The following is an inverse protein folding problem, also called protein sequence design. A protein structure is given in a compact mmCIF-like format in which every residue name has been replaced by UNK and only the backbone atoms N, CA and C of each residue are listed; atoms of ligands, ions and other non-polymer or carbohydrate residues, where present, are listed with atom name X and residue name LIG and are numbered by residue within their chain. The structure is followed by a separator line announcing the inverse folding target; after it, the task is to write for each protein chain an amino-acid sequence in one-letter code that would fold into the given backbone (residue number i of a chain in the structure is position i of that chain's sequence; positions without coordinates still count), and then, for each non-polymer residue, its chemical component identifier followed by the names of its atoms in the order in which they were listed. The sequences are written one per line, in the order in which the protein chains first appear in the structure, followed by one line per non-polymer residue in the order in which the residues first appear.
data_IF_994642479412
#
_entry.id   IF_994642479412
#
_cell.length_a   1.000
_cell.length_b   1.000
_cell.length_c   1.000
_cell.angle_alpha   90.00
_cell.angle_beta   90.00
_cell.angle_gamma   90.00
#
_symmetry.space_group_name_H-M   'P 1'
#
loop_
_entity.id
_entity.type
_entity.pdbx_description
1 polymer ?
#
# COMPACT_ATOMS: atom_id res chain seq x y z
N UNK A 1 19.00 6.08 8.23
CA UNK A 1 19.04 4.90 8.93
C UNK A 1 18.08 3.83 7.71
N UNK A 2 18.31 2.66 8.97
CA UNK A 2 17.59 2.08 8.03
C UNK A 2 15.74 1.78 8.26
N UNK A 3 14.54 1.73 7.38
CA UNK A 3 13.59 1.57 7.94
C UNK A 3 12.43 0.36 6.78
N UNK A 4 11.95 0.06 7.58
CA UNK A 4 11.21 -0.88 7.49
C UNK A 4 9.47 -0.41 6.97
N UNK A 5 9.19 -0.92 5.52
CA UNK A 5 7.86 -0.45 5.34
C UNK A 5 6.81 -1.30 4.91
N UNK A 6 5.89 -1.67 5.34
CA UNK A 6 5.04 -2.32 4.94
C UNK A 6 3.94 -1.96 4.22
N UNK A 7 3.40 -2.53 3.38
CA UNK A 7 2.32 -2.38 2.32
C UNK A 7 1.29 -3.37 2.28
N UNK A 8 0.55 -2.57 3.09
CA UNK A 8 -0.94 -4.16 3.17
C UNK A 8 -2.34 -3.33 2.06
N UNK A 9 -2.54 -4.55 1.29
CA UNK A 9 -3.52 -5.06 0.39
C UNK A 9 -4.68 -5.73 0.27
N UNK A 10 -5.60 -5.31 0.46
CA UNK A 10 -6.98 -6.43 1.03
C UNK A 10 -7.69 -6.06 -0.37
N UNK A 11 -7.90 -7.36 -0.91
CA UNK A 11 -9.10 -7.38 -2.12
C UNK A 11 -10.04 -8.19 -1.36
N UNK A 12 -11.21 -7.76 -1.88
CA UNK A 12 -12.59 -8.58 -1.55
C UNK A 12 -13.28 -8.33 -3.05
N UNK A 13 -13.41 -9.69 -3.45
CA UNK A 13 -14.34 -9.82 -4.08
C UNK A 13 -15.65 -10.27 -4.10
N UNK A 14 -16.76 -9.62 -4.78
CA UNK A 14 -18.27 -10.12 -4.06
C UNK A 14 -18.71 -10.45 -5.75
N UNK A 15 -19.86 -11.06 -5.92
CA UNK A 15 -20.83 -11.88 -6.74
C UNK A 15 -21.95 -12.01 -5.82
N UNK A 16 -23.16 -11.02 -6.48
CA UNK A 16 -23.97 -10.43 -6.14
C UNK A 16 -24.23 -10.87 -4.55
N UNK A 17 -23.48 -9.58 -4.24
CA UNK A 17 -23.19 -9.67 -2.67
C UNK A 17 -22.35 -10.48 -1.83
N UNK A 18 -22.08 -11.92 -2.36
CA UNK A 18 -21.93 -12.64 -1.40
C UNK A 18 -20.15 -12.57 -1.84
N UNK A 19 -18.93 -12.33 -0.77
CA UNK A 19 -18.17 -12.78 -0.83
C UNK A 19 -17.30 -14.18 -1.59
N UNK A 20 -16.92 -13.98 -2.99
CA UNK A 20 -16.13 -14.80 -3.89
C UNK A 20 -14.73 -15.52 -3.47
N UNK A 21 -14.19 -14.20 -2.91
CA UNK A 21 -13.33 -14.64 -1.99
C UNK A 21 -12.36 -13.25 -1.37
N UNK A 22 -11.14 -13.54 -0.81
CA UNK A 22 -10.82 -12.16 0.16
C UNK A 22 -9.10 -12.28 -0.02
N UNK A 23 -8.43 -11.38 0.09
CA UNK A 23 -7.15 -11.84 -0.51
C UNK A 23 -6.54 -10.75 0.67
N UNK A 24 -5.17 -10.92 1.53
CA UNK A 24 -4.77 -9.75 1.56
C UNK A 24 -3.30 -10.17 1.98
N UNK A 25 -2.23 -9.17 2.08
CA UNK A 25 -1.35 -9.39 1.33
C UNK A 25 -0.44 -8.30 2.30
N UNK A 26 0.53 -8.48 2.79
CA UNK A 26 1.40 -7.48 3.28
C UNK A 26 3.05 -7.87 2.49
N UNK A 27 3.34 -6.61 2.18
CA UNK A 27 4.68 -6.72 1.84
C UNK A 27 5.45 -5.87 1.72
N UNK A 28 6.51 -6.20 2.86
CA UNK A 28 7.60 -5.74 3.33
C UNK A 28 8.38 -4.92 2.53
N UNK A 29 9.50 -4.36 2.65
CA UNK A 29 11.33 -3.93 2.39
C UNK A 29 11.66 -3.17 3.31
N UNK A 30 13.27 -3.21 3.57
CA UNK A 30 14.01 -2.59 4.12
C UNK A 30 14.41 -1.56 3.77
N UNK A 31 14.74 -0.50 3.88
CA UNK A 31 14.74 0.79 3.08
C UNK A 31 15.99 1.73 3.38
N UNK A 32 17.03 2.09 2.71
CA UNK A 32 18.19 2.60 3.76
C UNK A 32 18.12 3.84 3.32
N UNK A 33 17.57 5.28 3.90
CA UNK A 33 17.80 6.43 3.70
C UNK A 33 17.95 7.86 4.50
N UNK A 34 19.00 8.45 3.70
CA UNK A 34 19.89 9.28 4.50
C UNK A 34 19.87 10.50 3.23
N UNK A 35 19.95 11.68 4.25
CA UNK A 35 20.36 12.96 4.16
C UNK A 35 18.94 13.70 3.52
N UNK A 36 17.78 13.30 4.24
CA UNK A 36 16.62 13.92 3.95
C UNK A 36 15.92 14.62 5.81
N UNK A 37 15.26 15.70 5.78
CA UNK A 37 14.74 15.86 6.77
C UNK A 37 14.28 15.49 7.24
N UNK A 38 13.38 15.38 8.17
CA UNK A 38 12.14 14.50 8.72
C UNK A 38 10.83 14.82 7.83
N UNK A 39 10.31 15.77 7.49
CA UNK A 39 9.37 16.16 6.17
C UNK A 39 9.80 15.54 5.10
N UNK A 40 11.00 15.67 4.70
CA UNK A 40 11.15 14.65 3.28
C UNK A 40 11.08 13.32 3.38
N UNK A 41 11.97 12.73 4.54
CA UNK A 41 12.06 11.27 5.14
C UNK A 41 10.31 10.69 4.75
N UNK A 42 9.82 11.50 5.36
CA UNK A 42 8.40 10.80 5.66
C UNK A 42 7.92 11.26 4.28
N UNK A 43 7.84 11.82 3.14
CA UNK A 43 7.08 11.51 2.22
C UNK A 43 7.94 10.54 1.21
N UNK A 44 9.10 10.36 1.61
CA UNK A 44 10.07 9.32 0.76
C UNK A 44 9.26 7.68 1.16
N UNK A 45 9.17 7.83 2.35
CA UNK A 45 8.91 6.40 3.31
C UNK A 45 6.88 6.34 3.00
N UNK A 46 6.11 7.37 2.25
CA UNK A 46 4.67 7.41 2.02
C UNK A 46 4.76 7.12 0.73
N UNK A 47 5.61 7.67 0.20
CA UNK A 47 5.57 7.33 -1.61
C UNK A 47 6.20 6.24 -2.30
N UNK A 48 7.57 6.97 -2.06
CA UNK A 48 8.30 5.58 -2.91
C UNK A 48 8.53 4.75 -2.74
N UNK A 49 8.72 4.33 -1.14
CA UNK A 49 8.70 3.22 -0.84
C UNK A 49 7.62 2.06 -1.04
N UNK A 50 6.58 2.83 -1.01
CA UNK A 50 4.86 1.86 -1.23
C UNK A 50 5.16 1.57 -2.89
N UNK A 51 5.51 2.87 -3.89
CA UNK A 51 5.93 2.62 -5.13
C UNK A 51 6.64 1.31 -5.43
N UNK A 52 8.04 1.00 -4.98
CA UNK A 52 8.45 -0.07 -5.46
C UNK A 52 7.97 -1.15 -5.12
N UNK A 53 7.06 -1.08 -3.52
CA UNK A 53 6.70 -2.48 -3.22
C UNK A 53 5.17 -2.98 -3.72
N UNK A 54 4.46 -2.09 -4.20
CA UNK A 54 3.51 -2.35 -5.13
C UNK A 54 3.71 -3.29 -5.98
N UNK A 55 4.20 -3.35 -7.12
CA UNK A 55 4.51 -4.56 -8.18
C UNK A 55 4.96 -5.53 -7.29
N UNK A 56 5.57 -6.33 -6.02
CA UNK A 56 5.77 -7.35 -5.76
C UNK A 56 4.59 -8.27 -5.15
N UNK A 57 3.74 -6.62 -4.10
CA UNK A 57 2.32 -6.98 -3.82
C UNK A 57 1.73 -7.48 -5.14
N UNK A 58 1.27 -6.80 -6.07
CA UNK A 58 -0.08 -7.14 -7.20
C UNK A 58 0.69 -8.60 -7.69
N UNK A 59 1.81 -8.89 -7.74
CA UNK A 59 2.16 -10.35 -8.63
C UNK A 59 1.68 -11.25 -7.47
N UNK A 60 2.15 -11.16 -6.00
CA UNK A 60 1.79 -11.95 -4.82
C UNK A 60 0.34 -12.19 -4.83
N UNK A 61 -0.41 -11.22 -5.03
CA UNK A 61 -2.15 -11.24 -5.12
C UNK A 61 -2.43 -12.36 -6.51
N UNK A 62 -2.26 -11.73 -7.41
CA UNK A 62 -2.91 -12.51 -8.88
C UNK A 62 -2.05 -14.11 -8.29
N UNK A 63 -0.78 -14.02 -8.01
CA UNK A 63 -0.37 -15.61 -7.98
C UNK A 63 -1.80 -16.50 -6.78
N UNK A 64 -1.75 -15.95 -5.82
CA UNK A 64 -2.69 -16.40 -5.24
C UNK A 64 -4.10 -16.85 -5.20
N UNK A 65 -4.72 -15.93 -6.30
CA UNK A 65 -5.87 -15.75 -6.68
C UNK A 65 -5.99 -17.03 -7.85
N UNK A 66 -4.75 -17.05 -8.51
CA UNK A 66 -4.57 -18.66 -9.45
C UNK A 66 -4.90 -19.61 -8.86
N UNK A 67 -3.83 -19.70 -7.94
CA UNK A 67 -3.54 -20.86 -7.29
C UNK A 67 -4.95 -21.09 -6.55
N UNK A 68 -5.81 -20.26 -6.11
CA UNK A 68 -7.38 -20.43 -5.61
C UNK A 68 -7.96 -20.94 -6.62
N UNK A 69 -7.73 -20.80 -7.94
CA UNK A 69 -8.62 -21.39 -9.21
C UNK A 69 -9.63 -19.87 -9.66
N UNK A 70 -9.23 -18.95 -9.17
CA UNK A 70 -9.58 -17.45 -9.83
C UNK A 70 -9.14 -16.80 -11.14
N UNK A 71 -9.03 -15.70 -11.45
CA UNK A 71 -8.60 -15.21 -12.54
C UNK A 71 -7.25 -14.21 -11.70
N UNK A 72 -6.73 -13.62 -11.95
CA UNK A 72 -5.52 -12.80 -11.59
C UNK A 72 -6.61 -11.36 -11.74
N UNK A 73 -6.25 -10.79 -10.56
CA UNK A 73 -6.90 -9.37 -10.36
C UNK A 73 -6.27 -8.54 -11.12
N UNK A 74 -5.05 -8.27 -11.34
CA UNK A 74 -4.01 -7.42 -12.21
C UNK A 74 -4.63 -5.91 -11.66
N UNK A 75 -4.34 -5.50 -10.51
CA UNK A 75 -4.96 -4.41 -10.10
C UNK A 75 -3.72 -3.13 -10.42
N UNK A 76 -5.22 -2.38 -11.07
CA UNK A 76 -4.60 -0.78 -12.01
C UNK A 76 -3.04 -0.45 -11.09
N UNK A 77 -2.54 0.61 -11.39
CA UNK A 77 -1.36 1.01 -10.71
C UNK A 77 -1.55 2.24 -9.74
N UNK A 78 -1.20 2.69 -8.31
CA UNK A 78 -1.83 3.35 -7.36
C UNK A 78 -0.83 4.39 -7.30
N UNK A 79 -1.44 5.89 -7.14
CA UNK A 79 -0.52 7.01 -7.18
C UNK A 79 -0.49 7.44 -5.70
N UNK A 80 0.21 6.97 -5.06
CA UNK A 80 0.90 6.63 -3.67
C UNK A 80 1.01 8.23 -3.63
N UNK A 81 1.86 8.74 -4.01
CA UNK A 81 1.88 10.47 -3.92
C UNK A 81 0.54 11.27 -3.63
N UNK A 82 -0.61 10.66 -4.35
CA UNK A 82 -2.07 11.35 -4.20
C UNK A 82 -2.80 10.94 -2.60
N UNK A 83 -2.40 9.76 -2.52
CA UNK A 83 -2.60 9.20 -1.32
C UNK A 83 -1.90 9.96 -0.30
N UNK A 84 -0.23 10.30 -0.50
CA UNK A 84 0.03 10.82 0.64
C UNK A 84 -0.52 12.07 0.80
N UNK A 85 -0.71 13.20 -0.04
CA UNK A 85 -1.30 14.55 0.14
C UNK A 85 -2.51 14.40 0.50
N UNK A 86 -3.69 13.29 0.08
CA UNK A 86 -4.69 13.00 0.68
C UNK A 86 -4.44 12.95 2.08
N UNK A 87 -3.82 12.17 2.29
CA UNK A 87 -3.62 11.72 4.23
C UNK A 87 -3.24 12.86 4.76
N UNK A 88 -2.30 14.09 4.33
CA UNK A 88 -1.79 15.08 4.97
C UNK A 88 -2.97 16.01 4.82
N UNK A 89 -3.84 15.92 3.88
CA UNK A 89 -4.71 17.20 4.05
C UNK A 89 -5.68 16.82 5.22
N UNK A 90 -5.91 15.32 4.99
CA UNK A 90 -7.01 15.25 5.95
C UNK A 90 -5.66 15.13 7.88
N UNK A 91 -5.08 14.73 7.59
CA UNK A 91 -4.14 15.27 8.97
C UNK A 91 -4.74 17.04 8.95
N UNK A 92 -4.42 17.83 8.31
CA UNK A 92 -4.63 19.35 8.70
C UNK A 92 -5.97 19.32 8.78
N UNK A 93 -6.42 18.71 8.38
CA UNK A 93 -8.39 19.36 8.74
C UNK A 93 -8.86 18.33 10.59
N UNK A 94 -8.64 17.12 10.67
CA UNK A 94 -9.08 16.62 11.20
C UNK A 94 -7.85 16.77 13.02
N UNK A 95 -8.79 16.16 14.10
CA UNK A 95 -7.39 16.07 15.35
C UNK A 95 -6.33 14.97 14.45
N UNK A 96 -5.15 15.02 15.16
CA UNK A 96 -4.51 14.24 14.54
C UNK A 96 -4.72 12.82 14.98
N UNK A 97 -4.71 11.96 13.64
CA UNK A 97 -4.87 11.04 13.89
C UNK A 97 -3.79 10.03 13.38
N UNK A 98 -3.60 9.28 13.99
CA UNK A 98 -2.42 8.30 13.72
C UNK A 98 -1.90 7.98 12.36
N UNK A 99 -1.43 8.60 11.44
CA UNK A 99 -0.73 8.31 10.53
C UNK A 99 -0.94 6.74 10.33
N UNK A 100 -1.25 6.35 9.80
CA UNK A 100 -1.57 5.24 9.04
C UNK A 100 -1.18 5.53 8.26
N UNK A 101 -0.14 5.26 7.62
CA UNK A 101 0.79 5.66 6.23
C UNK A 101 0.59 4.14 5.44
N UNK A 102 -0.38 3.26 5.92
CA UNK A 102 -0.57 2.01 4.93
C UNK A 102 -1.40 2.28 3.77
N UNK A 103 -1.72 2.27 2.63
CA UNK A 103 -2.02 2.30 1.19
C UNK A 103 -2.68 1.23 0.96
N UNK A 104 -3.60 1.15 0.55
CA UNK A 104 -4.30 -0.09 0.24
C UNK A 104 -5.62 0.57 -0.43
#
# INVERSE_FOLDING_TARGET
GNFEVVLTITITAKVEEETAFLVEIQQAGIFLVTGFNDNDLRRVLGTAAPTILFPYAREAIDALCVKGGFPPVMLAPVNFDALFQQALAQQAEAAPAEGEAAAH
#
